data_IF_736388981009
#
_entry.id   IF_736388981009
#
_cell.length_a   1.000
_cell.length_b   1.000
_cell.length_c   1.000
_cell.angle_alpha   90.00
_cell.angle_beta   90.00
_cell.angle_gamma   90.00
#
_symmetry.space_group_name_H-M   'P 1'
#
loop_
_entity.id
_entity.type
_entity.pdbx_description
1 polymer ?
#
# COMPACT_ATOMS: atom_id res chain seq x y z
N UNK A 1 26.71 6.35 -34.21
CA UNK A 1 26.97 7.55 -32.59
C UNK A 1 25.62 6.37 -32.00
N UNK A 2 25.81 5.36 -31.04
CA UNK A 2 24.91 4.80 -30.32
C UNK A 2 25.50 4.20 -28.61
N UNK A 3 26.33 5.19 -28.08
CA UNK A 3 26.63 5.21 -26.75
C UNK A 3 25.45 4.70 -25.42
N UNK A 4 23.88 4.70 -25.71
CA UNK A 4 23.12 5.76 -24.86
C UNK A 4 22.45 4.15 -24.10
N UNK A 5 22.38 3.00 -24.42
CA UNK A 5 22.20 1.92 -23.95
C UNK A 5 22.65 0.64 -22.80
N UNK A 6 24.01 1.01 -22.93
CA UNK A 6 24.78 0.11 -22.22
C UNK A 6 24.87 1.20 -21.13
N UNK A 7 25.29 2.08 -20.95
CA UNK A 7 25.63 2.95 -19.57
C UNK A 7 24.47 2.77 -18.83
N UNK A 8 22.99 2.50 -18.78
CA UNK A 8 21.98 2.48 -18.07
C UNK A 8 21.21 1.20 -17.50
N UNK A 9 22.05 0.47 -18.01
CA UNK A 9 22.05 -1.28 -17.54
C UNK A 9 22.87 -1.41 -16.60
N UNK A 10 24.29 -0.81 -16.81
CA UNK A 10 25.31 -0.95 -15.37
C UNK A 10 24.76 0.01 -14.01
N UNK A 11 23.78 0.78 -14.46
CA UNK A 11 23.28 1.89 -13.45
C UNK A 11 22.42 1.22 -12.51
N UNK A 12 21.34 0.43 -13.23
CA UNK A 12 20.05 -0.32 -12.98
C UNK A 12 21.01 -1.69 -11.64
N UNK A 13 21.68 -2.02 -12.64
CA UNK A 13 22.12 -3.62 -11.93
C UNK A 13 23.20 -3.00 -10.72
N UNK A 14 23.91 -1.91 -10.34
CA UNK A 14 24.56 -1.28 -9.44
C UNK A 14 23.42 -0.87 -8.28
N UNK A 15 22.75 -0.06 -8.69
CA UNK A 15 21.57 0.06 -7.65
C UNK A 15 20.70 -0.94 -7.27
N UNK A 16 20.42 -2.05 -7.92
CA UNK A 16 19.86 -3.04 -6.98
C UNK A 16 21.19 -3.59 -6.20
N UNK A 17 22.21 -4.31 -6.35
CA UNK A 17 23.26 -4.91 -5.67
C UNK A 17 23.40 -3.77 -4.81
N UNK A 18 23.41 -2.08 -4.24
CA UNK A 18 23.56 -1.56 -3.42
C UNK A 18 21.84 -1.66 -2.55
N UNK A 19 20.90 -1.55 -3.04
CA UNK A 19 20.42 -2.01 -2.23
C UNK A 19 19.94 -3.27 -1.50
N UNK A 20 20.33 -4.67 -1.98
CA UNK A 20 20.61 -5.53 -1.35
C UNK A 20 21.40 -5.64 -0.20
N UNK A 21 22.64 -4.73 -0.51
CA UNK A 21 23.87 -4.76 0.39
C UNK A 21 22.85 -3.64 1.74
N UNK A 22 22.05 -2.82 0.90
CA UNK A 22 21.44 -2.21 2.25
C UNK A 22 20.41 -2.96 3.08
N UNK A 23 19.91 -3.77 2.66
CA UNK A 23 18.80 -5.05 3.63
C UNK A 23 19.65 -5.81 4.47
N UNK A 24 21.03 -6.00 4.17
CA UNK A 24 22.13 -6.61 5.03
C UNK A 24 22.54 -5.65 6.36
N UNK A 25 21.67 -4.70 6.26
CA UNK A 25 22.95 -3.55 7.49
C UNK A 25 24.16 -3.01 7.20
N UNK A 26 24.51 -3.07 5.81
CA UNK A 26 25.75 -2.27 5.32
C UNK A 26 25.70 -0.88 5.08
N UNK A 27 26.51 -0.17 5.82
CA UNK A 27 26.84 1.25 5.45
C UNK A 27 27.72 1.27 4.26
N UNK A 28 27.27 2.88 3.97
CA UNK A 28 28.02 2.84 2.52
C UNK A 28 29.32 2.99 2.33
N UNK A 29 30.51 3.22 3.03
CA UNK A 29 31.45 3.03 3.01
C UNK A 29 32.04 1.05 2.79
N UNK A 30 31.18 0.50 3.91
CA UNK A 30 31.25 -1.09 3.58
C UNK A 30 30.96 -1.83 2.13
N UNK A 31 29.51 -0.81 1.52
CA UNK A 31 29.15 -1.17 0.62
C UNK A 31 30.27 -0.69 -0.90
N UNK A 32 30.99 0.13 -0.41
CA UNK A 32 31.66 0.74 -1.54
C UNK A 32 33.04 -0.23 -1.93
N UNK A 33 33.15 -0.66 -0.32
CA UNK A 33 34.85 -1.46 -0.18
C UNK A 33 33.93 -3.07 -1.18
N UNK A 34 32.62 -3.64 -0.69
CA UNK A 34 32.46 -4.82 -0.90
C UNK A 34 31.92 -4.77 -2.43
N UNK A 35 31.87 -3.58 -3.23
CA UNK A 35 31.45 -3.45 -4.85
C UNK A 35 32.60 -2.58 -5.69
N UNK A 36 33.87 -2.68 -4.77
CA UNK A 36 35.22 -1.81 -5.31
C UNK A 36 34.81 -0.38 -6.18
N UNK A 37 33.89 -0.14 -5.67
CA UNK A 37 33.35 1.29 -5.99
C UNK A 37 33.76 2.54 -5.07
N UNK A 38 33.94 3.73 -6.01
CA UNK A 38 33.54 5.08 -4.94
C UNK A 38 32.27 5.38 -3.80
N UNK A 39 32.86 5.39 -2.48
CA UNK A 39 31.76 5.82 -1.96
C UNK A 39 30.32 7.37 -2.45
N UNK A 40 31.44 8.26 -2.59
CA UNK A 40 30.50 9.13 -3.91
C UNK A 40 29.68 8.48 -4.68
N UNK A 41 29.79 7.01 -5.31
CA UNK A 41 29.01 6.45 -6.52
C UNK A 41 27.80 5.36 -5.95
N UNK A 42 28.17 5.41 -4.40
CA UNK A 42 27.35 4.56 -3.99
C UNK A 42 26.05 5.82 -3.14
N UNK A 43 26.70 6.59 -2.74
CA UNK A 43 25.69 7.99 -1.90
C UNK A 43 25.00 8.73 -2.96
N UNK A 44 25.88 8.60 -4.03
CA UNK A 44 24.46 8.72 -5.33
C UNK A 44 23.23 8.10 -5.56
N UNK A 45 23.52 6.31 -5.35
CA UNK A 45 22.80 5.38 -5.62
C UNK A 45 22.23 5.36 -4.50
N UNK A 46 22.27 5.48 -3.42
CA UNK A 46 21.62 5.23 -2.53
C UNK A 46 20.93 6.33 -2.55
N UNK A 47 21.22 8.08 -2.42
CA UNK A 47 20.08 9.03 -3.17
C UNK A 47 18.98 8.57 -3.96
N UNK A 48 19.36 8.22 -4.85
CA UNK A 48 18.41 7.71 -6.34
C UNK A 48 17.37 6.44 -5.68
N UNK A 49 17.68 5.52 -4.67
CA UNK A 49 16.78 4.58 -4.31
C UNK A 49 15.47 5.07 -3.12
N UNK A 50 16.30 6.32 -2.35
CA UNK A 50 15.61 7.18 -1.38
C UNK A 50 14.32 7.96 -2.36
N UNK A 51 14.97 8.15 -3.74
CA UNK A 51 13.94 9.40 -4.50
C UNK A 51 12.78 8.31 -5.00
N UNK A 52 13.64 7.54 -5.27
CA UNK A 52 12.65 5.97 -6.07
C UNK A 52 11.24 5.83 -4.58
N UNK A 53 12.01 5.27 -3.71
CA UNK A 53 11.34 4.72 -2.48
C UNK A 53 9.93 5.73 -2.39
N UNK A 54 10.25 7.32 -2.05
CA UNK A 54 9.13 8.42 -1.98
C UNK A 54 8.32 8.56 -3.11
N UNK A 55 8.77 8.06 -4.17
CA UNK A 55 7.84 8.40 -5.36
C UNK A 55 6.88 7.30 -5.92
N UNK A 56 7.59 6.09 -5.36
CA UNK A 56 6.79 4.91 -5.75
C UNK A 56 5.25 5.03 -3.93
N UNK A 57 6.16 5.59 -2.72
CA UNK A 57 4.79 6.09 -2.09
C UNK A 57 3.62 6.86 -2.14
N UNK A 58 4.34 7.40 -3.12
CA UNK A 58 3.33 8.86 -3.68
C UNK A 58 2.52 8.02 -4.32
N UNK A 59 2.93 7.31 -5.32
CA UNK A 59 1.90 6.67 -6.40
C UNK A 59 1.22 5.60 -5.66
N UNK A 60 1.58 5.02 -4.56
CA UNK A 60 0.65 4.37 -3.83
C UNK A 60 -0.58 4.81 -2.64
N UNK A 61 0.23 5.97 -2.25
CA UNK A 61 -1.19 7.18 -1.31
C UNK A 61 -1.82 6.93 -2.68
N UNK A 62 -1.21 7.89 -4.12
CA UNK A 62 -2.46 8.72 -4.74
C UNK A 62 -3.22 7.78 -5.58
N UNK A 63 -2.64 6.47 -6.17
CA UNK A 63 -3.33 5.27 -7.23
C UNK A 63 -4.21 3.88 -6.24
N UNK A 64 -3.28 3.35 -5.12
CA UNK A 64 -3.75 2.17 -4.90
C UNK A 64 -4.69 2.74 -3.33
N UNK A 65 -3.72 3.29 -2.45
CA UNK A 65 -5.24 3.34 -1.25
C UNK A 65 -6.14 3.40 -1.33
N UNK A 66 -6.59 4.79 -2.38
CA UNK A 66 -8.27 4.88 -2.44
C UNK A 66 -8.96 3.71 -3.51
N UNK A 67 -8.06 2.67 -4.22
CA UNK A 67 -8.66 1.47 -4.92
C UNK A 67 -8.88 0.58 -3.26
N UNK A 68 -8.20 0.30 -3.23
CA UNK A 68 -8.00 -0.58 -1.66
C UNK A 68 -9.00 -0.17 -0.62
N UNK A 69 -9.27 1.48 -0.14
CA UNK A 69 -10.68 1.54 0.54
C UNK A 69 -12.06 1.37 0.07
N UNK A 70 -11.76 1.60 -1.42
CA UNK A 70 -13.30 0.82 -2.25
C UNK A 70 -12.93 0.05 -2.11
N UNK A 71 -12.57 -0.98 -2.65
CA UNK A 71 -12.86 -2.20 -2.76
C UNK A 71 -12.76 -3.05 -0.82
N UNK A 72 -12.14 -2.30 -0.02
CA UNK A 72 -12.59 -2.66 1.33
C UNK A 72 -13.98 -2.60 1.60
N UNK A 73 -14.35 -1.21 1.10
CA UNK A 73 -16.06 -0.67 1.41
C UNK A 73 -16.56 -1.59 1.13
N UNK A 74 -16.50 -2.22 -0.43
CA UNK A 74 -17.45 -2.75 -0.89
C UNK A 74 -17.79 -4.25 -0.84
N UNK A 75 -16.38 -5.01 0.25
CA UNK A 75 -16.30 -6.51 0.46
C UNK A 75 -17.57 -6.00 1.60
N UNK A 76 -16.36 -5.39 2.69
CA UNK A 76 -17.87 -5.00 3.65
C UNK A 76 -19.30 -5.11 3.71
N UNK A 77 -19.92 -4.26 2.26
CA UNK A 77 -21.34 -4.01 2.34
C UNK A 77 -22.04 -5.56 2.11
N UNK A 78 -20.94 -6.03 0.79
CA UNK A 78 -21.66 -7.33 0.43
C UNK A 78 -21.29 -8.51 1.93
N UNK A 79 -20.60 -8.27 2.25
CA UNK A 79 -20.67 -9.34 3.88
C UNK A 79 -21.90 -8.80 4.73
N UNK A 80 -21.98 -7.38 4.75
CA UNK A 80 -23.25 -6.97 5.48
C UNK A 80 -24.65 -7.06 4.65
N UNK A 81 -25.02 -7.42 3.47
CA UNK A 81 -25.61 -7.99 2.41
C UNK A 81 -26.51 -9.17 2.89
N UNK A 82 -25.16 -10.02 3.04
CA UNK A 82 -24.94 -11.87 3.36
C UNK A 82 -25.68 -11.96 4.65
N UNK A 83 -24.99 -10.86 5.64
CA UNK A 83 -25.70 -11.14 6.94
C UNK A 83 -27.30 -10.67 7.31
N UNK A 84 -27.71 -9.97 6.49
CA UNK A 84 -28.93 -9.52 6.00
C UNK A 84 -30.27 -10.31 5.87
N UNK A 85 -29.65 -11.11 4.58
CA UNK A 85 -29.87 -12.32 3.88
C UNK A 85 -30.27 -13.66 4.87
N UNK A 86 -29.16 -14.05 5.13
CA UNK A 86 -29.30 -14.85 6.57
C UNK A 86 -30.31 -14.68 8.17
N UNK A 87 -30.29 -13.19 7.82
CA UNK A 87 -31.00 -13.21 8.96
C UNK A 87 -32.56 -12.72 9.05
N UNK A 88 -33.21 -12.34 8.24
CA UNK A 88 -34.46 -11.96 7.15
C UNK A 88 -34.94 -13.51 6.54
N UNK A 89 -34.23 -14.61 6.22
CA UNK A 89 -34.27 -16.04 5.97
C UNK A 89 -35.53 -16.05 5.23
N UNK A 90 -35.58 -14.54 3.71
CA UNK A 90 -36.50 -14.92 2.80
C UNK A 90 -36.70 -16.49 2.22
N UNK A 91 -35.74 -17.22 2.31
CA UNK A 91 -35.98 -18.49 1.42
C UNK A 91 -36.94 -19.23 2.39
N UNK A 92 -37.04 -19.01 3.48
CA UNK A 92 -38.10 -20.08 4.51
C UNK A 92 -36.80 -21.40 4.43
N UNK A 93 -35.45 -21.26 4.56
CA UNK A 93 -34.46 -22.62 5.15
C UNK A 93 -34.91 -22.85 6.11
N UNK A 94 -34.99 -23.97 6.08
CA UNK A 94 -35.72 -24.94 7.54
C UNK A 94 -34.43 -24.90 8.36
N UNK A 95 -32.93 -25.42 8.08
CA UNK A 95 -31.65 -25.38 8.42
C UNK A 95 -31.11 -23.99 9.32
N UNK A 96 -31.90 -22.93 8.89
CA UNK A 96 -31.73 -21.78 9.66
C UNK A 96 -31.52 -21.77 10.39
N UNK A 97 -31.09 -21.75 12.02
CA UNK A 97 -31.66 -21.71 13.37
C UNK A 97 -31.43 -20.02 13.58
N UNK A 98 -31.89 -19.96 14.79
CA UNK A 98 -31.72 -18.34 16.01
C UNK A 98 -30.60 -18.43 15.94
N UNK A 99 -29.36 -19.47 16.26
CA UNK A 99 -27.49 -19.16 16.69
C UNK A 99 -27.12 -18.63 15.26
N UNK A 100 -27.43 -18.89 13.91
CA UNK A 100 -27.28 -18.51 12.85
C UNK A 100 -27.44 -16.75 12.76
N UNK A 101 -28.85 -16.68 13.21
CA UNK A 101 -29.66 -15.34 12.62
C UNK A 101 -28.97 -14.51 13.95
N UNK A 102 -28.57 -15.10 15.14
CA UNK A 102 -27.50 -14.09 15.60
C UNK A 102 -26.31 -14.27 15.67
N UNK A 103 -25.92 -14.62 15.00
CA UNK A 103 -24.41 -14.76 14.40
C UNK A 103 -24.15 -13.86 13.14
N UNK A 104 -24.97 -13.78 12.68
CA UNK A 104 -25.49 -12.89 11.40
C UNK A 104 -25.67 -11.46 11.85
N UNK A 105 -26.49 -11.08 12.66
CA UNK A 105 -26.70 -9.92 13.64
C UNK A 105 -25.00 -9.42 13.97
N UNK A 106 -24.55 -10.13 14.57
CA UNK A 106 -23.22 -9.88 15.43
C UNK A 106 -22.23 -9.85 14.29
N UNK A 107 -22.07 -9.78 12.90
CA UNK A 107 -20.78 -10.26 12.40
C UNK A 107 -21.87 -8.40 11.24
N UNK A 108 -22.54 -8.62 11.20
CA UNK A 108 -23.45 -7.59 10.60
C UNK A 108 -23.07 -5.71 11.43
N UNK A 109 -22.89 -6.04 13.10
CA UNK A 109 -22.27 -5.22 13.70
C UNK A 109 -20.90 -4.67 13.55
N UNK A 110 -19.57 -5.75 13.56
CA UNK A 110 -18.41 -5.96 13.07
C UNK A 110 -18.31 -5.07 11.71
N UNK A 111 -19.21 -5.50 10.59
CA UNK A 111 -19.19 -4.73 9.50
C UNK A 111 -19.14 -3.25 9.49
N UNK A 112 -20.21 -2.69 10.17
CA UNK A 112 -20.61 -1.46 10.59
C UNK A 112 -19.39 -0.53 11.18
N UNK A 113 -18.89 -1.45 12.41
CA UNK A 113 -17.82 -0.93 13.08
C UNK A 113 -16.44 -0.89 12.37
N UNK A 114 -16.52 -1.79 11.39
CA UNK A 114 -15.04 -1.65 10.42
C UNK A 114 -15.32 -0.64 9.63
N UNK A 115 -16.69 -0.44 9.24
CA UNK A 115 -16.96 0.49 8.33
C UNK A 115 -16.94 2.30 8.43
N UNK A 116 -16.86 2.41 9.50
CA UNK A 116 -16.94 3.54 10.92
C UNK A 116 -15.00 4.12 10.51
N UNK A 117 -14.88 2.57 11.06
CA UNK A 117 -13.19 3.05 11.25
C UNK A 117 -12.63 3.11 9.84
N UNK A 118 -12.82 2.62 8.81
CA UNK A 118 -12.32 3.02 7.58
C UNK A 118 -12.53 4.14 7.17
N UNK A 119 -13.91 4.79 7.27
CA UNK A 119 -14.61 6.35 6.86
C UNK A 119 -13.83 7.28 7.90
N UNK A 120 -13.60 6.98 9.11
CA UNK A 120 -13.16 7.87 10.29
C UNK A 120 -11.73 7.65 9.80
N UNK A 121 -10.99 6.93 9.28
CA UNK A 121 -9.38 7.18 9.01
C UNK A 121 -9.64 7.47 7.25
N UNK A 122 -10.78 7.40 6.54
CA UNK A 122 -9.99 7.75 4.82
C UNK A 122 -10.52 9.49 4.62
N UNK A 123 -10.69 10.36 5.33
CA UNK A 123 -10.47 11.47 4.93
C UNK A 123 -9.43 12.09 4.95
N UNK A 124 -8.50 11.35 6.19
CA UNK A 124 -7.05 11.90 6.66
C UNK A 124 -6.48 11.76 5.30
N UNK A 125 -6.57 10.95 4.80
CA UNK A 125 -5.49 10.38 3.76
C UNK A 125 -5.83 11.26 2.13
N UNK A 126 -7.41 11.57 2.36
CA UNK A 126 -7.36 12.24 0.93
C UNK A 126 -7.23 14.20 1.29
N UNK A 127 -7.01 14.44 2.44
CA UNK A 127 -6.77 15.63 3.11
C UNK A 127 -5.15 15.72 2.77
N UNK A 128 -4.87 14.47 2.85
CA UNK A 128 -3.30 14.57 2.79
C UNK A 128 -2.88 14.85 1.24
N UNK A 129 -3.84 14.22 0.39
CA UNK A 129 -3.45 14.38 -1.01
C UNK A 129 -3.25 15.78 -1.42
N UNK A 130 -4.53 16.62 -1.08
CA UNK A 130 -5.05 17.94 -1.62
C UNK A 130 -4.05 19.10 -0.48
N UNK A 131 -2.98 18.61 0.51
CA UNK A 131 -1.83 19.65 1.14
C UNK A 131 -1.29 18.93 0.58
N UNK A 132 -0.93 17.98 -0.06
CA UNK A 132 0.10 17.73 -0.95
C UNK A 132 0.28 18.45 -2.27
N UNK A 133 -0.70 18.81 -2.73
CA UNK A 133 -0.87 19.96 -3.84
C UNK A 133 -0.96 21.01 -3.90
N UNK A 134 -1.42 21.76 -2.44
CA UNK A 134 -1.01 22.92 -2.23
C UNK A 134 0.01 23.44 -1.95
N UNK A 135 1.08 22.73 -1.28
CA UNK A 135 2.46 22.73 -1.07
C UNK A 135 3.18 22.68 -2.67
N UNK A 136 2.88 21.78 -3.62
CA UNK A 136 3.39 21.92 -5.01
C UNK A 136 3.33 23.12 -5.54
N UNK A 137 2.36 24.38 -5.43
CA UNK A 137 2.17 25.57 -5.44
C UNK A 137 2.25 26.84 -5.03
N UNK A 138 3.55 26.72 -4.59
CA UNK A 138 4.26 27.51 -3.81
C UNK A 138 5.34 27.40 -3.90
#
# INVERSE_FOLDING_TARGET
>A
MSKGRSSNKTVSERREKVMVLLTKGLKGYQIAKELDISESTVSRSIKSLERESIDNLNSFAKKMLPFWYQTSIEGIRNILNECWHIYSNKGNDEEITWMNKLNALKLAKECNESMFKLVSDGPSIIYLKELEGEIRKH
#
